data_IF_912638873292
#
_entry.id   IF_912638873292
#
_cell.length_a   1.000
_cell.length_b   1.000
_cell.length_c   1.000
_cell.angle_alpha   90.00
_cell.angle_beta   90.00
_cell.angle_gamma   90.00
#
_symmetry.space_group_name_H-M   'P 1'
#
loop_
_entity.id
_entity.type
_entity.pdbx_description
1 polymer ?
#
# COMPACT_ATOMS: atom_id res chain seq x y z
N UNK A 1 -12.85 18.68 18.54
CA UNK A 1 -11.86 17.69 18.19
C UNK A 1 -12.12 16.72 18.06
N UNK A 2 -11.85 15.88 17.52
CA UNK A 2 -11.86 14.50 17.31
C UNK A 2 -10.62 13.68 17.39
N UNK A 3 -10.85 12.73 18.11
CA UNK A 3 -9.73 11.95 18.37
C UNK A 3 -9.79 10.93 16.98
N UNK A 4 -9.26 10.56 16.08
CA UNK A 4 -9.22 9.51 14.83
C UNK A 4 -9.30 8.06 15.43
N UNK A 5 -10.87 7.86 14.72
CA UNK A 5 -10.95 6.63 15.35
C UNK A 5 -10.19 5.47 14.47
N UNK A 6 -10.09 4.23 15.39
CA UNK A 6 -8.56 3.02 15.00
C UNK A 6 -9.14 2.46 13.78
N UNK A 7 -8.40 2.57 12.55
CA UNK A 7 -8.37 1.69 11.27
C UNK A 7 -7.94 0.81 11.06
N UNK A 8 -9.00 -0.53 10.51
CA UNK A 8 -8.14 -1.60 10.35
C UNK A 8 -7.79 -2.23 9.38
N UNK A 9 -7.73 -1.25 8.13
CA UNK A 9 -7.07 -2.10 6.92
C UNK A 9 -6.40 -0.74 5.90
N UNK A 10 -5.98 -0.93 5.23
CA UNK A 10 -5.01 0.10 4.37
C UNK A 10 -4.90 -0.16 3.00
N UNK A 11 -5.61 1.46 2.11
CA UNK A 11 -5.65 0.56 0.71
C UNK A 11 -4.78 1.51 0.34
N UNK A 12 -4.20 1.13 -1.31
CA UNK A 12 -3.02 1.94 -1.76
C UNK A 12 -3.66 1.78 -3.36
N UNK A 13 -3.43 2.69 -4.03
CA UNK A 13 -3.19 2.88 -5.67
C UNK A 13 -1.82 2.53 -5.90
N UNK A 14 -1.49 1.84 -7.00
CA UNK A 14 0.21 1.74 -7.44
C UNK A 14 0.02 2.00 -8.85
N UNK A 15 0.46 2.76 -9.61
CA UNK A 15 0.58 3.19 -10.68
C UNK A 15 1.80 2.47 -11.26
N UNK A 16 2.15 1.13 -12.18
CA UNK A 16 3.19 0.83 -13.01
C UNK A 16 3.46 1.98 -14.27
N UNK A 17 4.75 2.60 -14.12
CA UNK A 17 5.29 4.06 -14.88
C UNK A 17 6.45 3.71 -15.43
N UNK A 18 7.14 2.64 -14.92
CA UNK A 18 8.19 2.32 -15.87
C UNK A 18 8.50 0.57 -15.70
N UNK A 19 9.08 0.08 -16.77
CA UNK A 19 9.16 -1.11 -17.33
C UNK A 19 9.57 -2.49 -16.64
N UNK A 20 9.44 -2.32 -15.37
CA UNK A 20 10.07 -3.43 -14.51
C UNK A 20 8.84 -4.59 -14.84
N UNK A 21 9.13 -5.61 -16.04
CA UNK A 21 8.30 -6.72 -16.03
C UNK A 21 8.37 -7.55 -14.98
N UNK A 22 6.88 -8.06 -14.91
CA UNK A 22 6.48 -9.29 -13.77
C UNK A 22 6.39 -8.62 -12.38
N UNK A 23 5.47 -8.13 -12.18
CA UNK A 23 4.75 -8.83 -10.65
C UNK A 23 5.82 -7.95 -9.52
N UNK A 24 6.45 -6.81 -9.57
CA UNK A 24 6.39 -6.21 -8.32
C UNK A 24 6.23 -4.98 -7.93
N UNK A 25 5.83 -5.11 -6.51
CA UNK A 25 4.69 -3.75 -5.85
C UNK A 25 5.86 -2.64 -6.20
N UNK A 26 5.44 -1.18 -6.23
CA UNK A 26 6.32 -0.10 -6.38
C UNK A 26 6.94 -0.07 -5.36
N UNK A 27 8.25 1.00 -5.47
CA UNK A 27 9.04 1.16 -3.98
C UNK A 27 8.03 1.56 -2.68
N UNK A 28 7.38 2.31 -2.78
CA UNK A 28 6.17 2.75 -2.02
C UNK A 28 5.19 1.64 -1.33
N UNK A 29 4.27 1.05 -2.00
CA UNK A 29 3.88 -0.15 -2.00
C UNK A 29 4.61 -1.02 -1.13
N UNK A 30 5.94 -1.42 -1.43
CA UNK A 30 6.63 -2.81 -0.49
C UNK A 30 6.88 -2.05 0.84
N UNK A 31 6.99 -0.68 0.76
CA UNK A 31 7.66 -0.25 1.98
C UNK A 31 6.20 -0.23 3.03
N UNK A 32 5.35 -0.06 2.32
CA UNK A 32 4.08 0.18 3.59
C UNK A 32 3.74 -1.69 3.76
N UNK A 33 3.81 -2.15 2.56
CA UNK A 33 3.29 -3.82 2.85
C UNK A 33 3.98 -4.38 4.07
N UNK A 34 5.57 -4.41 3.77
CA UNK A 34 6.55 -4.41 4.80
C UNK A 34 6.38 -4.19 6.34
N UNK A 35 5.54 -3.02 6.50
CA UNK A 35 5.88 -2.32 7.80
C UNK A 35 4.55 -2.46 8.38
N UNK A 36 3.15 -2.74 7.69
CA UNK A 36 1.96 -2.67 8.13
C UNK A 36 1.72 -3.69 9.09
N UNK A 37 0.70 -3.01 10.90
CA UNK A 37 0.29 -3.99 11.33
C UNK A 37 -0.48 -4.70 11.00
N UNK A 38 -1.55 -4.49 9.98
CA UNK A 38 -2.56 -4.65 9.57
C UNK A 38 -2.71 -4.39 8.29
N UNK A 39 -3.81 -5.78 7.71
CA UNK A 39 -3.61 -5.77 6.48
C UNK A 39 -3.85 -4.59 5.06
N UNK A 40 -3.01 -4.87 4.10
CA UNK A 40 -3.05 -4.02 2.74
C UNK A 40 -3.72 -4.17 1.70
N UNK A 41 -4.54 -3.65 0.73
CA UNK A 41 -4.88 -4.20 -0.79
C UNK A 41 -4.19 -3.26 -1.10
N UNK A 42 -3.42 -3.73 -2.53
CA UNK A 42 -2.87 -2.88 -3.56
C UNK A 42 -3.56 -2.90 -4.48
N UNK A 43 -4.14 -1.91 -4.98
CA UNK A 43 -5.32 -1.97 -6.44
C UNK A 43 -4.06 -1.38 -7.24
N UNK A 44 -4.18 -1.27 -8.76
CA UNK A 44 -3.43 -1.33 -10.07
C UNK A 44 -4.51 -0.05 -10.78
#
# INVERSE_FOLDING_TARGET
>A
DAEPAPFDHVVLASQGRTGLSRVLLGSVAEGVVRRAEMPVTVVR
#
